data_IF_486225722311
#
_entry.id   IF_486225722311
#
_cell.length_a   1.000
_cell.length_b   1.000
_cell.length_c   1.000
_cell.angle_alpha   90.00
_cell.angle_beta   90.00
_cell.angle_gamma   90.00
#
_symmetry.space_group_name_H-M   'P 1'
#
loop_
_entity.id
_entity.type
_entity.pdbx_description
1 polymer ?
#
# COMPACT_ATOMS: atom_id res chain seq x y z
N UNK A 1 -65.27 -2.95 -3.72
CA UNK A 1 -66.69 -2.78 -4.01
C UNK A 1 -67.53 -3.90 -3.38
N UNK A 2 -68.58 -4.07 -3.24
CA UNK A 2 -69.82 -4.28 -2.42
C UNK A 2 -70.04 -5.45 -3.83
N UNK A 3 -70.44 -6.85 -3.19
CA UNK A 3 -71.08 -7.65 -4.45
C UNK A 3 -72.18 -6.81 -4.80
N UNK A 4 -72.75 -7.71 -5.60
CA UNK A 4 -74.01 -7.39 -6.50
C UNK A 4 -75.32 -7.28 -5.52
N UNK A 5 -76.30 -6.39 -5.41
CA UNK A 5 -77.32 -6.13 -4.56
C UNK A 5 -78.81 -6.13 -5.85
N UNK A 6 -79.14 -7.27 -5.50
CA UNK A 6 -80.35 -6.83 -6.61
C UNK A 6 -81.40 -8.48 -5.89
N UNK A 7 -82.23 -8.04 -6.53
CA UNK A 7 -83.07 -9.58 -6.67
C UNK A 7 -82.40 -10.25 -7.64
N UNK A 8 -82.73 -11.97 -6.81
CA UNK A 8 -82.23 -12.91 -8.03
C UNK A 8 -80.97 -13.38 -7.65
N UNK A 9 -80.05 -13.11 -6.78
CA UNK A 9 -78.84 -13.33 -6.63
C UNK A 9 -78.79 -14.07 -5.16
N UNK A 10 -77.45 -15.35 -5.15
CA UNK A 10 -77.24 -16.35 -4.25
C UNK A 10 -75.64 -16.02 -3.59
N UNK A 11 -75.68 -17.03 -2.96
CA UNK A 11 -74.76 -16.78 -1.95
C UNK A 11 -73.44 -17.61 -2.93
N UNK A 12 -71.71 -17.63 -2.58
CA UNK A 12 -71.29 -18.02 -3.38
C UNK A 12 -70.67 -19.34 -3.17
N UNK A 13 -71.66 -20.04 -2.27
CA UNK A 13 -71.35 -21.18 -2.40
C UNK A 13 -72.54 -22.31 -3.26
N UNK A 14 -73.72 -20.94 -3.29
CA UNK A 14 -74.77 -21.05 -4.20
C UNK A 14 -74.85 -20.74 -5.70
N UNK A 15 -73.33 -20.04 -5.78
CA UNK A 15 -73.10 -19.07 -7.19
C UNK A 15 -72.93 -20.75 -8.21
N UNK A 16 -73.10 -20.49 -9.65
CA UNK A 16 -72.68 -21.44 -10.84
C UNK A 16 -71.05 -21.60 -10.82
N UNK A 17 -70.59 -22.55 -10.52
CA UNK A 17 -68.98 -22.89 -10.45
C UNK A 17 -69.02 -23.34 -12.16
N UNK A 18 -67.88 -22.96 -12.86
CA UNK A 18 -67.37 -23.25 -13.66
C UNK A 18 -67.02 -24.92 -13.90
N UNK A 19 -67.64 -25.35 -15.44
CA UNK A 19 -67.68 -26.87 -15.60
C UNK A 19 -67.01 -27.84 -15.83
N UNK A 20 -67.27 -28.97 -14.90
CA UNK A 20 -66.02 -29.46 -14.62
C UNK A 20 -65.75 -30.41 -15.23
N UNK A 21 -66.12 -30.94 -16.26
CA UNK A 21 -66.03 -31.04 -17.80
C UNK A 21 -65.53 -30.55 -19.04
N UNK A 22 -64.89 -30.78 -19.66
CA UNK A 22 -64.94 -29.65 -21.08
C UNK A 22 -63.58 -29.58 -21.51
N UNK A 23 -63.18 -28.93 -23.15
CA UNK A 23 -61.76 -28.24 -23.56
C UNK A 23 -62.36 -27.25 -23.58
N UNK A 24 -61.02 -26.34 -23.16
CA UNK A 24 -61.30 -25.01 -23.61
C UNK A 24 -61.60 -25.06 -24.99
N UNK A 25 -62.00 -23.68 -25.04
CA UNK A 25 -62.76 -22.82 -26.51
C UNK A 25 -62.77 -21.29 -26.43
N UNK A 26 -63.06 -21.25 -28.04
CA UNK A 26 -63.52 -20.10 -28.27
C UNK A 26 -65.52 -19.61 -28.77
N UNK A 27 -65.47 -18.44 -28.67
CA UNK A 27 -67.49 -18.26 -28.78
C UNK A 27 -67.25 -18.69 -30.27
N UNK A 28 -68.40 -18.63 -30.44
CA UNK A 28 -68.87 -18.51 -32.04
C UNK A 28 -70.11 -18.15 -31.92
N UNK A 29 -70.82 -17.99 -33.01
CA UNK A 29 -72.28 -17.44 -33.56
C UNK A 29 -72.85 -18.46 -34.04
N UNK A 30 -72.79 -19.86 -33.89
CA UNK A 30 -72.92 -21.07 -33.99
C UNK A 30 -72.88 -20.81 -35.93
N UNK A 31 -73.35 -22.49 -36.31
CA UNK A 31 -73.68 -22.65 -37.46
C UNK A 31 -74.55 -23.56 -38.09
N UNK A 32 -75.88 -23.34 -38.41
CA UNK A 32 -76.93 -24.01 -38.12
C UNK A 32 -76.84 -25.16 -39.24
N UNK A 33 -76.00 -25.16 -39.95
CA UNK A 33 -76.06 -26.28 -41.08
C UNK A 33 -75.06 -27.19 -40.63
N UNK A 34 -74.39 -27.28 -39.21
CA UNK A 34 -73.29 -28.33 -39.01
C UNK A 34 -73.80 -28.44 -36.95
N UNK A 35 -75.22 -27.71 -37.32
CA UNK A 35 -75.81 -28.21 -35.94
C UNK A 35 -74.97 -27.63 -34.52
N UNK A 36 -74.30 -26.58 -34.87
CA UNK A 36 -73.06 -25.99 -33.62
C UNK A 36 -74.15 -24.82 -33.37
N UNK A 37 -74.59 -24.99 -32.19
CA UNK A 37 -75.56 -23.61 -31.23
C UNK A 37 -74.50 -22.50 -31.19
N UNK A 38 -75.16 -21.17 -30.97
CA UNK A 38 -74.45 -19.93 -31.00
C UNK A 38 -73.78 -19.63 -29.28
N UNK A 39 -73.00 -19.09 -29.27
CA UNK A 39 -72.80 -19.05 -27.83
C UNK A 39 -73.76 -17.49 -27.42
N UNK A 40 -74.04 -17.78 -26.09
CA UNK A 40 -75.44 -16.59 -25.76
C UNK A 40 -74.66 -15.15 -26.18
N UNK A 41 -73.12 -15.28 -25.90
CA UNK A 41 -72.47 -13.49 -25.87
C UNK A 41 -72.42 -13.29 -27.31
N UNK A 42 -72.45 -11.97 -27.70
CA UNK A 42 -71.70 -12.02 -29.10
C UNK A 42 -70.37 -12.59 -29.27
N UNK A 43 -69.87 -13.70 -29.82
CA UNK A 43 -68.57 -14.70 -30.09
C UNK A 43 -67.24 -13.45 -30.00
N UNK A 44 -67.39 -12.75 -31.25
CA UNK A 44 -66.07 -11.53 -31.19
C UNK A 44 -65.87 -10.86 -30.12
N UNK A 45 -66.81 -10.10 -29.49
CA UNK A 45 -66.51 -9.60 -28.09
C UNK A 45 -65.90 -10.23 -26.84
N UNK A 46 -66.15 -11.51 -26.64
CA UNK A 46 -66.18 -12.32 -25.62
C UNK A 46 -64.65 -12.63 -25.90
N UNK A 47 -64.44 -13.76 -27.24
CA UNK A 47 -63.31 -13.23 -27.16
C UNK A 47 -62.38 -12.48 -27.46
N UNK A 48 -62.24 -11.67 -27.82
CA UNK A 48 -61.33 -10.23 -27.71
C UNK A 48 -61.13 -10.10 -26.15
N UNK A 49 -61.96 -10.18 -24.90
CA UNK A 49 -61.60 -9.82 -23.61
C UNK A 49 -60.98 -10.93 -23.31
N UNK A 50 -61.31 -12.29 -23.53
CA UNK A 50 -60.78 -13.60 -23.39
C UNK A 50 -59.27 -13.62 -23.73
N UNK A 51 -58.92 -13.00 -24.66
CA UNK A 51 -57.90 -12.82 -25.37
C UNK A 51 -56.51 -11.63 -24.46
N UNK A 52 -57.18 -10.72 -24.06
CA UNK A 52 -56.69 -9.70 -23.43
C UNK A 52 -56.16 -10.31 -22.19
N UNK A 53 -57.22 -10.58 -21.45
CA UNK A 53 -56.91 -11.50 -20.42
C UNK A 53 -56.36 -12.51 -20.00
N UNK A 54 -56.24 -13.29 -20.91
CA UNK A 54 -55.03 -14.25 -20.90
C UNK A 54 -54.01 -14.04 -21.32
N UNK A 55 -53.73 -13.04 -22.04
CA UNK A 55 -52.54 -12.52 -22.51
C UNK A 55 -52.06 -11.71 -21.35
N UNK A 56 -52.66 -11.20 -20.26
CA UNK A 56 -52.34 -10.33 -19.01
C UNK A 56 -51.44 -11.58 -18.52
N UNK A 57 -52.50 -12.69 -18.07
CA UNK A 57 -52.20 -13.57 -16.83
C UNK A 57 -50.94 -14.05 -17.17
N UNK A 58 -50.74 -14.82 -18.66
CA UNK A 58 -49.92 -15.61 -19.00
C UNK A 58 -48.54 -14.60 -19.35
N UNK A 59 -48.73 -13.35 -19.31
CA UNK A 59 -47.51 -12.40 -19.73
C UNK A 59 -47.29 -12.24 -18.15
N UNK A 60 -48.11 -12.78 -17.18
CA UNK A 60 -47.45 -11.99 -15.23
C UNK A 60 -47.10 -13.41 -15.04
N UNK A 61 -46.61 -14.41 -15.70
CA UNK A 61 -46.45 -15.98 -15.38
C UNK A 61 -47.23 -16.78 -14.85
N UNK A 62 -48.28 -16.64 -14.73
CA UNK A 62 -49.58 -17.39 -14.14
C UNK A 62 -50.48 -18.52 -15.38
N UNK A 63 -50.30 -19.37 -15.17
CA UNK A 63 -50.82 -20.79 -15.92
C UNK A 63 -52.35 -20.84 -15.64
N UNK A 64 -53.08 -20.77 -17.03
CA UNK A 64 -55.02 -20.40 -16.62
C UNK A 64 -55.11 -21.54 -16.02
N UNK A 65 -56.02 -21.81 -14.86
CA UNK A 65 -56.59 -22.48 -14.27
C UNK A 65 -57.96 -21.93 -14.25
N UNK A 66 -58.87 -23.00 -14.22
CA UNK A 66 -60.39 -22.37 -14.64
C UNK A 66 -60.57 -22.49 -12.60
N UNK A 67 -59.82 -22.47 -12.29
CA UNK A 67 -60.54 -23.19 -10.46
C UNK A 67 -59.97 -21.86 -9.82
N UNK A 68 -59.08 -21.05 -10.40
CA UNK A 68 -58.83 -19.63 -9.66
C UNK A 68 -59.21 -18.18 -10.50
N UNK A 69 -60.26 -17.57 -10.03
CA UNK A 69 -60.46 -16.52 -9.94
C UNK A 69 -59.87 -15.21 -9.30
N UNK A 70 -58.13 -15.39 -8.84
CA UNK A 70 -57.54 -14.56 -8.78
C UNK A 70 -55.94 -14.38 -9.73
N UNK A 71 -56.26 -15.04 -10.92
CA UNK A 71 -55.19 -15.12 -11.66
C UNK A 71 -54.79 -14.08 -12.11
N UNK A 72 -55.84 -12.47 -12.69
CA UNK A 72 -55.52 -11.74 -13.18
C UNK A 72 -55.30 -10.86 -12.03
N UNK A 73 -55.32 -11.13 -10.98
CA UNK A 73 -54.56 -9.60 -9.73
C UNK A 73 -53.21 -10.44 -9.16
N UNK A 74 -53.16 -12.10 -9.36
CA UNK A 74 -51.60 -12.34 -9.48
C UNK A 74 -51.08 -11.96 -10.47
N UNK A 75 -51.16 -11.94 -11.64
CA UNK A 75 -50.59 -11.66 -12.87
C UNK A 75 -49.76 -10.44 -12.93
N UNK A 76 -50.78 -9.36 -12.49
CA UNK A 76 -50.71 -7.76 -12.24
C UNK A 76 -49.70 -7.40 -11.35
N UNK A 77 -50.12 -8.26 -10.38
CA UNK A 77 -48.90 -8.32 -8.38
C UNK A 77 -48.09 -8.63 -8.91
N UNK A 78 -47.30 -9.54 -10.15
CA UNK A 78 -45.80 -10.46 -10.39
C UNK A 78 -45.83 -9.55 -11.59
N UNK A 79 -46.28 -8.64 -12.67
CA UNK A 79 -45.26 -7.46 -13.15
C UNK A 79 -45.25 -6.70 -12.34
N UNK A 80 -45.95 -5.99 -11.26
CA UNK A 80 -45.66 -4.62 -10.28
C UNK A 80 -44.26 -5.11 -10.00
N UNK A 81 -43.98 -6.23 -9.37
CA UNK A 81 -42.91 -7.11 -8.76
C UNK A 81 -41.97 -7.21 -9.18
N UNK A 82 -42.09 -7.65 -10.39
CA UNK A 82 -40.61 -8.23 -10.88
C UNK A 82 -40.33 -6.75 -11.52
N UNK A 83 -40.78 -5.43 -11.35
CA UNK A 83 -40.26 -4.17 -11.77
C UNK A 83 -39.41 -3.62 -10.76
N UNK A 84 -40.32 -3.47 -9.87
CA UNK A 84 -39.54 -3.15 -8.26
C UNK A 84 -38.23 -3.73 -7.76
N UNK A 85 -37.79 -5.18 -8.25
CA UNK A 85 -37.06 -5.41 -8.14
C UNK A 85 -35.60 -5.45 -8.92
N UNK A 86 -36.05 -4.37 -9.78
CA UNK A 86 -34.53 -3.90 -10.38
C UNK A 86 -34.45 -2.09 -9.87
N UNK A 87 -34.78 -2.04 -8.65
CA UNK A 87 -34.52 -0.58 -7.66
C UNK A 87 -34.71 -1.00 -6.68
N UNK A 88 -33.17 -0.27 -6.15
CA UNK A 88 -32.76 -0.76 -4.98
C UNK A 88 -33.34 -0.04 -3.77
N UNK A 89 -33.40 -0.81 -2.61
CA UNK A 89 -34.22 -0.09 -1.35
C UNK A 89 -33.70 0.96 -1.29
N UNK A 90 -35.00 2.42 -0.63
CA UNK A 90 -34.79 3.56 -0.27
C UNK A 90 -33.74 3.51 1.10
N UNK A 91 -34.12 2.84 1.85
CA UNK A 91 -33.58 2.61 3.40
C UNK A 91 -32.48 1.13 2.59
N UNK A 92 -30.81 1.92 3.35
CA UNK A 92 -29.78 1.05 3.27
C UNK A 92 -29.69 0.46 2.21
N UNK A 93 -30.17 1.20 1.00
CA UNK A 93 -29.33 -0.07 -0.46
C UNK A 93 -28.33 -0.47 0.08
N UNK A 94 -28.31 -1.97 -0.95
CA UNK A 94 -26.90 -2.91 -0.79
C UNK A 94 -26.76 -2.77 -2.54
N UNK A 95 -25.34 -1.99 -2.69
CA UNK A 95 -25.39 -2.30 -4.17
C UNK A 95 -24.14 -3.10 -4.42
N UNK A 96 -24.80 -3.71 -5.75
CA UNK A 96 -24.18 -5.40 -6.50
C UNK A 96 -23.58 -4.49 -7.73
N UNK A 97 -22.76 -5.23 -7.86
CA UNK A 97 -22.38 -5.15 -9.57
C UNK A 97 -20.80 -3.72 -9.83
N UNK A 98 -21.07 -3.02 -10.59
CA UNK A 98 -20.09 -1.86 -10.35
C UNK A 98 -21.01 -0.46 -10.53
N UNK A 99 -21.03 -0.12 -9.25
CA UNK A 99 -22.05 1.32 -9.15
C UNK A 99 -21.49 2.41 -9.85
N UNK A 100 -21.89 3.19 -10.43
CA UNK A 100 -21.54 4.74 -10.96
C UNK A 100 -22.34 5.74 -10.23
N UNK A 101 -21.19 6.75 -10.01
CA UNK A 101 -21.56 8.00 -9.12
C UNK A 101 -20.87 9.27 -9.61
N UNK A 102 -21.00 10.34 -9.65
CA UNK A 102 -20.51 11.16 -10.51
C UNK A 102 -19.41 11.84 -10.01
N UNK A 103 -18.59 11.66 -10.56
CA UNK A 103 -16.93 12.19 -9.78
C UNK A 103 -16.70 13.78 -9.59
N UNK A 104 -17.09 13.71 -7.42
CA UNK A 104 -16.84 15.02 -7.20
C UNK A 104 -15.97 16.30 -7.18
N UNK A 105 -15.64 17.64 -7.13
CA UNK A 105 -14.27 17.86 -7.25
C UNK A 105 -13.50 17.79 -5.80
N UNK A 106 -12.72 17.75 -5.83
CA UNK A 106 -11.48 17.51 -5.10
C UNK A 106 -11.62 18.14 -3.36
N UNK A 107 -12.13 19.63 -3.60
CA UNK A 107 -12.66 20.25 -2.74
C UNK A 107 -13.84 19.90 -2.09
N UNK A 108 -14.75 19.22 -2.51
CA UNK A 108 -15.87 19.06 -1.79
C UNK A 108 -15.96 18.44 -0.47
N UNK A 109 -16.63 18.72 0.35
CA UNK A 109 -16.77 18.05 1.72
C UNK A 109 -18.15 18.09 2.21
N UNK A 110 -19.12 17.58 0.50
CA UNK A 110 -20.58 17.29 1.27
C UNK A 110 -20.74 15.91 1.68
N UNK A 111 -22.11 15.35 2.05
CA UNK A 111 -22.08 13.93 2.45
C UNK A 111 -22.43 13.02 0.73
N UNK A 112 -21.80 13.48 -0.22
CA UNK A 112 -22.28 12.50 -1.18
C UNK A 112 -21.28 11.53 -1.32
N UNK A 113 -21.29 10.19 -1.87
CA UNK A 113 -20.75 9.25 -2.23
C UNK A 113 -19.33 9.26 -2.92
N UNK A 114 -17.92 8.81 -2.22
CA UNK A 114 -16.82 9.02 -2.59
C UNK A 114 -16.58 8.23 -4.17
N UNK A 115 -16.31 8.84 -5.38
CA UNK A 115 -15.95 7.42 -6.32
C UNK A 115 -14.52 7.27 -5.98
N UNK A 116 -14.03 6.04 -6.74
CA UNK A 116 -12.58 5.87 -6.92
C UNK A 116 -11.93 6.25 -7.17
N UNK A 117 -12.31 7.61 -8.35
CA UNK A 117 -11.73 8.57 -9.53
C UNK A 117 -11.42 9.62 -8.20
N UNK A 118 -12.14 10.19 -7.57
CA UNK A 118 -12.10 10.77 -6.61
C UNK A 118 -11.00 10.95 -5.60
N UNK A 119 -10.90 9.63 -4.91
CA UNK A 119 -9.97 9.10 -4.22
C UNK A 119 -9.18 9.01 -4.73
N UNK A 120 -8.49 8.70 -5.61
CA UNK A 120 -7.11 8.49 -6.49
C UNK A 120 -6.82 9.88 -7.02
N UNK A 121 -7.74 10.59 -6.77
CA UNK A 121 -7.47 12.69 -7.20
C UNK A 121 -6.22 12.68 -6.01
N UNK A 122 -7.33 12.95 -4.88
CA UNK A 122 -7.00 13.32 -3.84
C UNK A 122 -5.67 12.63 -3.08
N UNK A 123 -5.75 11.36 -3.14
CA UNK A 123 -4.59 10.52 -2.99
C UNK A 123 -3.09 10.70 -3.25
N UNK A 124 -3.37 10.89 -4.89
CA UNK A 124 -2.25 11.44 -6.14
C UNK A 124 -1.74 12.75 -5.32
N UNK A 125 -2.72 13.60 -5.08
CA UNK A 125 -1.94 15.18 -4.56
C UNK A 125 -1.43 15.11 -3.34
N UNK A 126 -1.19 14.24 -2.26
CA UNK A 126 -0.95 14.02 -1.17
C UNK A 126 0.32 13.62 -1.43
N UNK A 127 0.71 12.08 -2.17
CA UNK A 127 1.52 11.48 -2.47
C UNK A 127 2.65 12.62 -3.59
N UNK A 128 2.47 14.06 -4.08
CA UNK A 128 3.23 14.92 -4.90
C UNK A 128 3.80 15.80 -4.24
N UNK A 129 3.29 16.00 -3.16
CA UNK A 129 4.02 16.91 -2.36
C UNK A 129 5.57 16.35 -1.19
N UNK A 130 6.32 16.58 -1.97
CA UNK A 130 7.55 15.87 -0.87
C UNK A 130 7.97 17.26 0.04
N UNK A 131 8.17 16.69 1.37
CA UNK A 131 8.39 17.04 2.60
C UNK A 131 9.66 17.98 2.14
N UNK A 132 10.20 19.34 2.04
CA UNK A 132 11.37 19.90 2.66
C UNK A 132 11.82 21.16 3.65
N UNK A 133 12.52 21.67 3.80
CA UNK A 133 12.99 22.79 4.85
C UNK A 133 11.73 23.61 5.00
N UNK A 134 11.32 23.84 4.20
CA UNK A 134 10.05 24.76 4.25
C UNK A 134 8.37 24.45 3.86
N UNK A 135 8.37 23.09 3.27
CA UNK A 135 6.78 23.28 2.94
C UNK A 135 7.07 21.33 4.14
N UNK A 136 5.16 21.12 4.46
CA UNK A 136 5.50 20.20 5.08
C UNK A 136 4.94 18.75 3.89
N UNK A 137 5.60 17.84 3.54
CA UNK A 137 4.86 16.80 2.97
C UNK A 137 5.13 15.83 3.36
N UNK A 138 5.83 14.34 2.68
CA UNK A 138 6.09 12.91 2.57
C UNK A 138 7.06 13.27 1.96
N UNK A 139 8.22 12.02 3.37
CA UNK A 139 9.86 12.05 2.93
C UNK A 139 9.83 10.41 3.20
N UNK A 140 10.90 10.20 2.31
CA UNK A 140 11.31 8.43 2.37
C UNK A 140 12.17 8.48 3.46
N UNK A 141 12.16 7.32 3.88
CA UNK A 141 13.52 6.85 4.24
C UNK A 141 14.87 6.61 3.83
N UNK A 142 15.86 7.39 4.01
CA UNK A 142 17.31 7.16 3.63
C UNK A 142 17.46 5.68 3.41
N UNK A 143 18.40 5.39 2.21
CA UNK A 143 19.07 3.71 2.02
C UNK A 143 20.27 4.26 3.14
N UNK A 144 20.99 3.03 3.31
CA UNK A 144 21.99 2.68 3.71
C UNK A 144 23.48 4.21 2.73
N UNK A 145 23.28 3.98 1.43
CA UNK A 145 24.24 4.41 0.64
C UNK A 145 23.92 5.86 0.73
N UNK A 146 22.89 6.37 0.70
CA UNK A 146 22.48 7.80 1.29
C UNK A 146 22.73 8.54 2.27
N UNK A 147 22.49 7.43 3.87
CA UNK A 147 22.92 7.87 4.81
C UNK A 147 24.46 8.26 5.26
N UNK A 148 25.09 7.17 4.27
CA UNK A 148 26.87 7.57 4.28
C UNK A 148 27.13 8.95 3.44
N UNK A 149 26.03 8.79 2.72
CA UNK A 149 27.19 10.00 1.75
C UNK A 149 26.55 11.88 2.75
N UNK A 150 25.06 11.67 3.34
CA UNK A 150 25.21 12.51 4.01
C UNK A 150 24.62 14.16 2.93
N UNK A 151 24.11 13.73 1.62
CA UNK A 151 24.13 14.65 0.45
C UNK A 151 22.80 15.07 0.51
N UNK A 152 21.64 14.25 0.87
CA UNK A 152 20.22 14.61 0.66
C UNK A 152 19.76 14.97 2.14
N UNK A 153 18.88 16.32 1.47
CA UNK A 153 17.91 17.17 2.22
C UNK A 153 16.71 16.51 2.80
N UNK A 154 16.32 15.65 1.90
CA UNK A 154 14.62 15.63 1.59
C UNK A 154 14.30 14.29 2.25
N UNK A 155 15.31 13.74 2.59
CA UNK A 155 14.92 12.12 3.46
C UNK A 155 15.36 12.30 4.80
N UNK A 156 14.73 11.24 5.70
CA UNK A 156 14.47 11.00 6.81
C UNK A 156 15.65 9.69 7.74
N UNK A 157 15.99 10.10 8.09
CA UNK A 157 17.40 8.93 9.01
C UNK A 157 16.16 8.02 9.89
N UNK A 158 16.78 6.99 10.02
CA UNK A 158 15.63 6.15 10.96
C UNK A 158 17.15 5.88 12.06
N UNK A 159 17.35 5.56 13.35
CA UNK A 159 18.32 4.68 13.87
C UNK A 159 19.11 3.63 13.22
N UNK A 160 18.45 3.00 12.31
CA UNK A 160 19.10 1.94 11.87
C UNK A 160 20.06 2.62 10.80
N UNK A 161 19.65 3.82 9.84
CA UNK A 161 20.33 4.26 8.73
C UNK A 161 21.37 5.52 9.41
N UNK A 162 20.98 6.01 10.22
CA UNK A 162 22.01 7.09 11.21
C UNK A 162 22.98 5.98 11.60
N UNK A 163 22.77 4.83 12.39
CA UNK A 163 23.92 4.31 12.20
C UNK A 163 24.66 3.64 11.57
N UNK A 164 24.19 3.27 10.24
CA UNK A 164 24.74 2.95 9.03
C UNK A 164 25.67 3.89 8.26
N UNK A 165 25.35 5.23 8.55
CA UNK A 165 26.11 6.85 8.40
C UNK A 165 27.21 6.77 8.84
N UNK A 166 27.46 6.13 10.07
CA UNK A 166 28.95 6.02 10.64
C UNK A 166 29.85 4.66 10.77
N UNK A 167 29.09 3.94 9.49
CA UNK A 167 29.95 2.25 9.21
C UNK A 167 29.81 2.24 8.01
N UNK A 168 30.45 1.16 7.55
CA UNK A 168 31.02 0.89 6.27
C UNK A 168 32.01 1.85 5.84
N UNK A 169 32.08 2.58 4.55
CA UNK A 169 32.82 3.15 4.14
C UNK A 169 33.69 4.60 5.15
N UNK A 170 32.38 4.64 6.13
CA UNK A 170 33.10 5.88 6.97
C UNK A 170 33.44 5.24 8.37
N UNK A 171 34.23 4.15 8.47
CA UNK A 171 34.30 3.14 9.48
C UNK A 171 34.96 2.19 9.47
N UNK A 172 36.31 1.58 10.17
CA UNK A 172 37.21 0.78 10.20
C UNK A 172 37.03 0.46 11.79
N UNK A 173 36.49 -0.70 12.23
CA UNK A 173 37.04 -1.26 13.73
C UNK A 173 38.57 -1.84 13.34
N UNK A 174 39.13 -2.10 12.71
CA UNK A 174 40.47 -3.06 12.52
C UNK A 174 41.53 -2.35 13.59
N UNK A 175 42.88 -3.06 13.59
CA UNK A 175 43.73 -2.68 14.26
C UNK A 175 44.35 -1.09 13.65
N UNK A 176 44.56 -1.52 12.60
CA UNK A 176 44.94 -0.40 12.08
C UNK A 176 43.61 0.59 10.78
N UNK A 177 43.04 1.19 12.01
CA UNK A 177 41.48 1.50 11.04
C UNK A 177 41.07 3.09 11.68
N UNK A 178 39.67 3.62 10.93
CA UNK A 178 39.15 4.78 10.63
C UNK A 178 37.66 5.14 11.53
N UNK A 179 37.79 6.29 11.34
CA UNK A 179 36.18 6.84 11.40
C UNK A 179 36.48 8.64 10.49
N UNK A 180 35.22 8.23 9.98
CA UNK A 180 34.94 9.74 9.04
C UNK A 180 34.06 10.45 9.97
N UNK A 181 34.24 12.02 10.53
CA UNK A 181 33.47 12.48 11.33
C UNK A 181 32.30 13.19 10.12
N UNK A 182 31.03 13.48 10.60
CA UNK A 182 30.21 14.37 9.93
C UNK A 182 30.71 15.83 9.18
N UNK A 183 31.94 16.29 10.66
CA UNK A 183 32.52 17.70 9.65
C UNK A 183 33.46 17.51 8.67
N UNK A 184 33.82 16.13 7.91
CA UNK A 184 34.98 16.10 7.59
C UNK A 184 35.99 15.88 7.84
N UNK A 185 36.22 15.69 9.41
CA UNK A 185 37.38 15.52 10.03
C UNK A 185 37.64 13.33 9.55
N UNK A 186 38.74 13.21 9.73
CA UNK A 186 39.50 12.09 9.68
C UNK A 186 39.87 11.72 10.58
N UNK A 187 39.35 10.20 11.49
CA UNK A 187 40.49 10.05 12.43
C UNK A 187 40.78 8.92 12.22
N UNK A 188 41.99 8.41 12.15
CA UNK A 188 42.88 7.45 12.23
C UNK A 188 43.70 6.54 13.34
N UNK A 189 43.94 5.26 13.35
CA UNK A 189 44.71 4.48 14.36
C UNK A 189 45.47 3.68 14.24
N UNK A 190 46.22 3.03 14.77
CA UNK A 190 47.24 2.03 13.79
C UNK A 190 48.22 1.52 15.45
N UNK A 191 48.59 0.37 14.76
CA UNK A 191 50.00 -0.03 15.63
C UNK A 191 51.14 -0.39 14.82
N UNK A 192 52.11 0.09 15.15
CA UNK A 192 53.08 -0.08 14.35
C UNK A 192 53.68 -1.30 15.01
N UNK A 193 54.45 -2.70 14.15
CA UNK A 193 54.35 -3.79 14.47
C UNK A 193 55.41 -3.87 15.88
N UNK A 194 55.79 -4.91 16.89
CA UNK A 194 56.78 -4.40 17.68
C UNK A 194 57.84 -5.10 16.49
N UNK A 195 59.27 -4.61 17.69
CA UNK A 195 60.79 -4.53 17.11
C UNK A 195 61.25 -4.49 18.07
N UNK A 196 62.60 -5.63 18.27
CA UNK A 196 63.57 -5.40 18.93
C UNK A 196 64.69 -5.32 18.72
N UNK A 197 64.82 -3.51 19.60
CA UNK A 197 65.97 -2.90 19.02
C UNK A 197 67.43 -3.09 19.58
N UNK A 198 68.20 -3.18 19.58
CA UNK A 198 69.43 -3.70 20.02
C UNK A 198 69.87 -2.93 20.66
N UNK A 199 70.87 -2.79 21.99
CA UNK A 199 71.68 -1.58 22.59
C UNK A 199 72.01 -1.08 22.12
N UNK A 200 71.80 0.63 22.35
CA UNK A 200 72.50 1.98 21.74
C UNK A 200 71.47 1.69 20.58
N UNK A 201 70.50 1.81 19.57
CA UNK A 201 70.49 1.96 18.00
C UNK A 201 69.02 2.28 18.11
N UNK A 202 68.68 2.16 17.07
CA UNK A 202 67.45 3.42 16.54
C UNK A 202 66.51 2.16 15.11
N UNK A 203 65.45 2.61 14.90
CA UNK A 203 65.22 1.58 14.26
C UNK A 203 63.94 2.77 13.57
N UNK A 204 63.67 2.67 12.18
CA UNK A 204 62.56 3.74 11.17
C UNK A 204 61.26 2.84 10.95
N UNK A 205 60.42 3.19 11.31
CA UNK A 205 58.93 1.96 11.12
C UNK A 205 58.75 3.51 10.23
N UNK A 206 58.13 3.06 9.03
CA UNK A 206 56.78 3.63 8.02
C UNK A 206 55.53 2.85 8.57
N UNK A 207 55.25 4.04 8.59
CA UNK A 207 53.71 4.27 8.93
C UNK A 207 53.15 4.57 7.61
N UNK A 208 51.97 3.90 7.21
CA UNK A 208 50.94 3.19 6.91
C UNK A 208 49.62 3.76 6.65
N UNK A 209 48.87 5.33 6.78
CA UNK A 209 47.52 5.64 7.23
C UNK A 209 46.52 4.59 6.69
N UNK A 210 45.41 3.90 6.96
CA UNK A 210 44.27 3.52 6.89
C UNK A 210 43.66 4.12 5.39
N UNK A 211 43.29 5.44 5.37
CA UNK A 211 42.84 5.86 4.57
C UNK A 211 44.02 7.28 4.12
N UNK A 212 44.07 7.22 2.83
CA UNK A 212 44.80 8.98 2.66
C UNK A 212 43.70 10.28 3.17
N UNK A 213 44.65 11.12 3.87
CA UNK A 213 43.70 12.55 4.31
C UNK A 213 43.72 13.20 2.72
N UNK A 214 43.16 14.33 2.45
CA UNK A 214 42.84 15.16 1.40
C UNK A 214 44.31 16.37 1.59
N UNK A 215 44.35 16.60 2.31
CA UNK A 215 45.60 17.75 3.05
C UNK A 215 46.38 16.86 3.95
N UNK A 216 47.65 17.44 4.45
CA UNK A 216 48.65 16.61 5.55
C UNK A 216 47.93 16.53 6.69
N UNK A 217 48.13 15.51 6.88
CA UNK A 217 47.73 15.65 8.99
C UNK A 217 47.81 16.45 9.39
N UNK A 218 46.88 17.00 10.29
CA UNK A 218 46.95 18.23 11.68
C UNK A 218 47.42 17.82 12.82
N UNK A 219 47.45 16.39 13.08
CA UNK A 219 48.13 16.46 14.76
C UNK A 219 48.34 14.95 14.34
N UNK A 220 49.17 14.33 15.56
CA UNK A 220 49.33 12.78 15.56
C UNK A 220 49.84 12.64 17.33
N UNK A 221 49.16 11.85 17.66
CA UNK A 221 49.72 11.28 19.52
C UNK A 221 50.54 9.89 19.15
N UNK A 222 51.33 9.13 19.27
CA UNK A 222 51.81 8.42 19.69
C UNK A 222 52.08 7.78 21.48
N UNK A 223 51.18 6.45 20.99
CA UNK A 223 51.96 5.89 22.73
C UNK A 223 53.22 4.96 22.48
N UNK A 224 53.65 4.69 23.33
CA UNK A 224 54.91 4.17 23.64
C UNK A 224 54.67 2.16 24.46
N UNK A 225 54.70 1.35 23.91
CA UNK A 225 54.22 0.43 25.07
C UNK A 225 55.32 -0.43 24.97
N UNK A 226 56.45 -0.86 25.98
CA UNK A 226 57.73 -1.28 26.43
C UNK A 226 58.06 -1.53 27.56
N UNK A 227 58.34 -2.20 28.22
CA UNK A 227 59.10 -3.20 29.33
C UNK A 227 59.90 -2.32 30.10
N UNK A 228 60.49 -1.13 29.45
CA UNK A 228 61.72 0.25 29.74
C UNK A 228 61.22 1.12 29.32
N UNK A 229 60.52 1.78 30.23
CA UNK A 229 59.77 3.10 30.16
C UNK A 229 60.68 4.39 30.06
N UNK A 230 61.94 4.11 30.86
CA UNK A 230 63.31 5.15 30.61
C UNK A 230 64.39 4.81 30.35
N UNK A 231 64.18 3.58 29.12
CA UNK A 231 65.45 3.48 28.13
C UNK A 231 65.13 3.72 26.42
N UNK A 232 63.64 3.68 26.24
CA UNK A 232 63.28 3.41 24.96
C UNK A 232 62.46 4.90 24.64
N UNK A 233 62.39 5.53 23.38
CA UNK A 233 62.18 6.22 23.14
C UNK A 233 61.45 5.51 21.24
N UNK A 234 60.46 6.97 21.41
CA UNK A 234 59.71 6.86 19.84
C UNK A 234 59.65 8.97 19.54
N UNK A 235 59.73 9.35 18.71
CA UNK A 235 59.36 10.34 18.29
C UNK A 235 58.59 10.55 16.68
N UNK A 236 58.12 11.47 16.37
CA UNK A 236 57.91 11.26 14.72
C UNK A 236 58.44 12.49 13.84
N UNK A 237 59.09 12.00 12.81
CA UNK A 237 60.01 12.80 12.20
C UNK A 237 59.56 13.78 11.16
N UNK A 238 60.11 15.03 11.72
CA UNK A 238 59.03 16.34 11.41
C UNK A 238 59.16 16.38 10.05
N UNK A 239 59.78 15.64 8.93
CA UNK A 239 59.15 15.99 7.36
C UNK A 239 58.62 14.88 6.62
N UNK A 240 58.17 13.83 7.64
CA UNK A 240 57.81 12.65 6.92
C UNK A 240 56.04 12.80 6.64
N UNK A 241 55.40 13.17 7.97
CA UNK A 241 54.12 13.28 7.69
C UNK A 241 53.19 13.67 6.50
N UNK A 242 52.79 13.34 5.78
CA UNK A 242 52.55 12.93 4.61
C UNK A 242 50.82 12.72 4.46
N UNK A 243 49.80 12.82 3.35
CA UNK A 243 48.24 12.61 3.45
C UNK A 243 48.21 10.95 3.85
N UNK A 244 49.50 10.40 3.15
CA UNK A 244 49.47 8.77 3.18
C UNK A 244 49.81 7.58 4.15
N UNK A 245 51.41 9.38 5.28
CA UNK A 245 52.00 8.09 6.25
C UNK A 245 52.47 8.77 7.04
N UNK A 246 53.32 8.41 8.35
CA UNK A 246 54.90 9.06 8.62
C UNK A 246 55.58 8.15 8.94
N UNK A 247 56.70 8.77 9.26
CA UNK A 247 57.91 8.06 9.54
C UNK A 247 58.14 7.80 11.04
N UNK A 248 58.15 7.18 11.67
CA UNK A 248 58.51 7.08 13.20
C UNK A 248 59.69 6.66 13.44
N UNK A 249 60.58 7.54 14.36
CA UNK A 249 62.08 6.75 14.82
C UNK A 249 61.69 6.56 16.40
N UNK A 250 62.39 4.71 16.45
CA UNK A 250 61.90 4.15 17.71
C UNK A 250 63.83 4.40 18.07
N UNK A 251 63.92 4.67 19.26
CA UNK A 251 65.15 4.31 19.75
C UNK A 251 65.38 3.45 21.40
N UNK A 252 66.40 2.62 21.80
CA UNK A 252 66.76 2.10 23.03
C UNK A 252 68.17 2.67 23.07
N UNK A 253 67.73 3.42 24.08
CA UNK A 253 69.42 3.93 24.76
C UNK A 253 70.36 3.21 26.08
N UNK A 254 69.76 1.98 26.35
CA UNK A 254 69.86 0.57 26.62
C UNK A 254 71.43 0.42 26.23
N UNK A 255 72.77 0.48 26.87
CA UNK A 255 73.90 0.48 26.70
C UNK A 255 74.32 -1.22 26.68
N UNK A 256 73.03 -2.18 27.25
CA UNK A 256 73.30 -3.70 26.96
C UNK A 256 72.39 -4.31 26.90
N UNK A 257 71.10 -4.36 26.62
CA UNK A 257 69.83 -4.89 26.74
C UNK A 257 69.11 -4.40 25.64
N UNK A 258 68.37 -5.30 24.83
CA UNK A 258 67.48 -5.07 23.56
C UNK A 258 66.43 -5.23 24.29
N UNK A 259 65.59 -4.08 23.67
CA UNK A 259 64.33 -3.60 24.35
C UNK A 259 63.33 -4.03 23.03
N UNK A 260 62.01 -4.79 23.39
CA UNK A 260 60.86 -4.58 22.87
C UNK A 260 59.94 -3.71 22.37
N UNK A 261 59.31 -2.78 21.45
CA UNK A 261 59.08 -1.75 21.30
C UNK A 261 57.87 -1.78 20.25
N UNK A 262 56.43 -1.54 20.95
CA UNK A 262 55.37 -1.50 20.10
C UNK A 262 55.13 0.06 20.33
N UNK A 263 54.16 0.66 18.92
CA UNK A 263 54.24 1.97 19.11
C UNK A 263 52.57 1.93 18.49
N UNK A 264 51.36 2.66 19.59
CA UNK A 264 50.54 2.90 18.97
C UNK A 264 50.32 4.43 18.13
N UNK A 265 49.77 4.98 17.67
CA UNK A 265 49.51 6.00 16.81
C UNK A 265 47.82 6.07 16.88
N UNK A 266 47.23 7.48 17.31
CA UNK A 266 46.30 8.15 16.48
C UNK A 266 46.70 9.35 15.87
N UNK A 267 45.72 9.20 14.74
CA UNK A 267 46.35 10.81 13.83
C UNK A 267 44.85 11.39 13.56
N UNK A 268 44.55 12.87 13.58
CA UNK A 268 43.63 13.54 13.08
C UNK A 268 43.86 13.99 11.99
N UNK A 269 43.13 14.30 10.96
CA UNK A 269 43.44 14.59 9.59
C UNK A 269 41.78 15.18 8.52
N UNK A 270 42.03 15.51 7.48
CA UNK A 270 41.14 16.16 6.26
C UNK A 270 41.66 15.30 4.97
#
# INVERSE_FOLDING_TARGET
>A
MDLLIAPYTVTKEQADAAPATGTPGWATDGNPSTNKPATQWPAYAFNAMQEELVALIQGGGQTLNRNDNTLLFKAVKALIESNLERFAPLESPEFTGTPTAPTPVVTDNSTKLSTTAFVKSVVAGVAAVPATTLVSGISRRATTPEAQGLTSSDTTLSPASLRAAFQGTNYSATFNGFQILPSGIIEQWGVVALVTLPANSTSDAVVTFPMAFTANALSIAISVETPAPTQVSCSVMTDTLTTTGVTLRRGNSSTSTPWNVVVRYRVIGR
#
